data_IF_069439020703
#
_entry.id   IF_069439020703
#
_cell.length_a   1.000
_cell.length_b   1.000
_cell.length_c   1.000
_cell.angle_alpha   90.00
_cell.angle_beta   90.00
_cell.angle_gamma   90.00
#
_symmetry.space_group_name_H-M   'P 1'
#
loop_
_entity.id
_entity.type
_entity.pdbx_description
1 polymer ?
#
# COMPACT_ATOMS: atom_id res chain seq x y z
N UNK A 1 7.24 30.01 -14.64
CA UNK A 1 7.52 28.20 -14.14
C UNK A 1 6.84 28.01 -13.03
N UNK A 2 5.92 27.49 -13.03
CA UNK A 2 4.65 27.34 -12.11
C UNK A 2 5.21 26.01 -11.38
N UNK A 3 5.05 26.38 -10.35
CA UNK A 3 5.45 24.26 -9.16
C UNK A 3 4.32 24.18 -9.47
N UNK A 4 3.65 23.04 -9.19
CA UNK A 4 2.30 22.67 -8.84
C UNK A 4 2.80 22.42 -7.84
N UNK A 5 1.65 22.32 -6.89
CA UNK A 5 1.54 22.62 -5.64
C UNK A 5 1.41 20.88 -5.24
N UNK A 6 2.54 19.76 -4.87
CA UNK A 6 2.22 18.53 -4.62
C UNK A 6 1.11 19.00 -3.56
N UNK A 7 -0.04 17.73 -3.31
CA UNK A 7 -0.99 18.25 -2.66
C UNK A 7 -0.09 17.47 -0.44
N UNK A 8 -0.67 18.58 -0.25
CA UNK A 8 -0.19 18.09 1.23
C UNK A 8 -0.31 16.96 1.61
N UNK A 9 -0.61 16.19 1.17
CA UNK A 9 -0.76 14.86 2.07
C UNK A 9 0.13 13.95 1.51
N UNK A 10 0.98 13.82 0.18
CA UNK A 10 1.75 12.61 -0.71
C UNK A 10 3.14 12.68 0.10
N UNK A 11 3.18 11.72 0.69
CA UNK A 11 5.09 11.28 1.24
C UNK A 11 6.26 11.99 0.39
N UNK A 12 6.87 12.44 0.96
CA UNK A 12 7.81 13.11 0.35
C UNK A 12 8.98 12.15 -0.80
N UNK A 13 9.42 12.40 -1.85
CA UNK A 13 9.63 11.58 -3.24
C UNK A 13 10.43 10.32 -2.57
N UNK A 14 11.41 10.26 -1.76
CA UNK A 14 12.88 9.67 -1.04
C UNK A 14 11.83 8.35 -0.56
N UNK A 15 10.66 9.08 0.38
CA UNK A 15 9.87 8.64 1.36
C UNK A 15 8.94 6.96 0.11
N UNK A 16 8.16 7.70 -0.65
CA UNK A 16 7.47 7.37 -1.72
C UNK A 16 8.70 5.84 -2.21
N UNK A 17 9.59 5.63 -2.53
CA UNK A 17 10.45 4.67 -2.85
C UNK A 17 10.62 3.76 -1.95
N UNK A 18 10.72 4.41 -0.92
CA UNK A 18 10.60 3.61 0.75
C UNK A 18 9.64 2.85 0.39
N UNK A 19 8.62 3.03 0.60
CA UNK A 19 7.22 2.23 1.01
C UNK A 19 6.94 1.88 -0.71
N UNK A 20 7.46 2.03 -1.75
CA UNK A 20 7.38 1.05 -2.67
C UNK A 20 8.21 -0.11 -2.41
N UNK A 21 9.16 -0.02 -2.16
CA UNK A 21 10.54 -1.28 -2.18
C UNK A 21 10.05 -2.32 -0.78
N UNK A 22 9.07 -1.27 0.31
CA UNK A 22 8.51 -2.26 1.48
C UNK A 22 6.95 -3.09 0.45
N UNK A 23 6.35 -2.51 -0.21
CA UNK A 23 5.78 -3.18 -0.33
C UNK A 23 5.89 -4.07 -1.72
N UNK A 24 6.92 -3.96 -2.43
CA UNK A 24 7.27 -4.87 -3.46
C UNK A 24 8.12 -6.52 -2.55
N UNK A 25 8.79 -6.08 -1.78
CA UNK A 25 9.95 -6.86 -1.04
C UNK A 25 9.56 -7.68 -0.17
N UNK A 26 8.24 -6.82 0.81
CA UNK A 26 8.02 -7.31 2.35
C UNK A 26 6.19 -8.06 2.03
N UNK A 27 5.43 -6.69 1.44
CA UNK A 27 4.30 -7.42 1.17
C UNK A 27 4.20 -8.36 -0.11
N UNK A 28 5.11 -8.31 -1.24
CA UNK A 28 5.24 -9.46 -2.54
C UNK A 28 5.44 -10.75 -2.01
N UNK A 29 6.10 -10.69 -0.96
CA UNK A 29 6.63 -12.47 -0.81
C UNK A 29 5.44 -13.57 -0.47
N UNK A 30 4.37 -12.61 0.31
CA UNK A 30 2.94 -13.28 0.71
C UNK A 30 1.81 -12.88 -1.06
N UNK A 31 1.63 -11.48 -1.55
CA UNK A 31 0.92 -11.35 -2.28
C UNK A 31 1.28 -11.41 -3.88
N UNK A 32 2.89 -12.23 -3.97
CA UNK A 32 3.57 -12.33 -5.11
C UNK A 32 4.20 -11.22 -5.30
N UNK A 33 5.41 -11.36 -5.88
CA UNK A 33 6.45 -10.17 -6.23
C UNK A 33 5.77 -8.83 -7.64
N UNK A 34 4.41 -9.80 -8.33
CA UNK A 34 3.99 -8.98 -9.04
C UNK A 34 2.35 -8.39 -8.51
N UNK A 35 2.16 -8.94 -7.40
CA UNK A 35 1.11 -8.26 -6.70
C UNK A 35 -0.05 -8.97 -6.87
N UNK A 36 -0.08 -9.99 -7.62
CA UNK A 36 -1.12 -11.20 -8.61
C UNK A 36 -1.92 -12.05 -7.25
N UNK A 37 -1.51 -12.04 -6.57
CA UNK A 37 -1.52 -13.14 -5.21
C UNK A 37 -0.47 -14.03 -5.58
N UNK A 38 -1.23 -14.81 -4.29
CA UNK A 38 0.00 -16.48 -3.80
C UNK A 38 -0.78 -16.71 -2.03
N UNK A 39 0.15 -16.68 -1.29
CA UNK A 39 -0.37 -17.27 -0.04
C UNK A 39 -1.28 -16.17 0.28
N UNK A 40 -1.48 -15.00 -0.33
CA UNK A 40 -2.09 -13.58 -0.09
C UNK A 40 -3.47 -13.60 -0.87
N UNK A 41 -3.74 -12.50 -0.79
CA UNK A 41 -4.94 -12.39 -2.25
C UNK A 41 -4.19 -11.09 -2.67
N UNK A 42 -4.06 -11.31 -4.53
CA UNK A 42 -4.14 -10.31 -4.85
C UNK A 42 -4.49 -8.70 -4.45
N UNK A 43 -3.26 -8.22 -4.78
CA UNK A 43 -3.56 -6.49 -4.18
C UNK A 43 -3.70 -5.80 -6.02
N UNK A 44 -3.83 -6.39 -7.13
CA UNK A 44 -3.89 -5.42 -7.95
C UNK A 44 -5.47 -4.76 -7.57
N UNK A 45 -5.64 -2.98 -9.01
CA UNK A 45 -6.94 -2.48 -8.84
C UNK A 45 -8.50 -3.52 -8.79
N UNK A 46 -8.07 -4.72 -10.04
CA UNK A 46 -9.60 -5.11 -9.85
C UNK A 46 -9.69 -6.36 -8.64
N UNK A 47 -9.03 -6.56 -7.62
CA UNK A 47 -9.04 -7.39 -6.84
C UNK A 47 -9.45 -6.05 -5.38
N UNK A 48 -9.47 -5.11 -5.16
CA UNK A 48 -9.58 -3.86 -4.68
C UNK A 48 -10.55 -3.33 -4.95
N UNK A 49 -11.22 -3.06 -6.20
CA UNK A 49 -12.42 -2.27 -5.98
C UNK A 49 -13.39 -2.05 -5.28
N UNK A 50 -14.17 -3.27 -5.05
CA UNK A 50 -15.08 -3.68 -4.20
C UNK A 50 -15.06 -3.32 -3.16
N UNK A 51 -14.04 -2.92 -2.50
CA UNK A 51 -13.43 -2.62 -0.54
C UNK A 51 -13.13 -0.91 -0.81
N UNK A 52 -13.74 -0.84 0.70
CA UNK A 52 -13.07 0.68 1.14
C UNK A 52 -11.75 1.07 1.23
N UNK A 53 -11.21 2.29 0.34
CA UNK A 53 -9.72 2.93 0.58
C UNK A 53 -9.67 2.40 1.67
N UNK A 54 -10.51 3.13 2.65
CA UNK A 54 -10.25 3.46 4.42
C UNK A 54 -10.06 2.18 5.22
N UNK A 55 -10.66 1.22 4.63
CA UNK A 55 -10.93 -0.51 5.21
C UNK A 55 -9.69 -1.24 5.15
N UNK A 56 -8.90 -0.67 3.73
CA UNK A 56 -7.75 -1.19 3.15
C UNK A 56 -6.52 -0.49 3.79
N UNK A 57 -6.51 0.73 4.44
CA UNK A 57 -5.48 1.80 4.57
C UNK A 57 -5.29 0.60 6.45
N UNK A 58 -6.86 0.95 6.70
CA UNK A 58 -6.86 0.21 8.18
C UNK A 58 -6.44 -1.63 8.77
N UNK A 59 -6.65 -2.19 7.63
CA UNK A 59 -6.21 -3.38 7.16
C UNK A 59 -4.33 -3.40 6.87
N UNK A 60 -4.04 -2.67 6.30
CA UNK A 60 -2.21 -2.67 6.52
C UNK A 60 -2.03 -2.09 7.87
N UNK A 61 -2.43 -1.21 8.38
CA UNK A 61 -1.40 -0.39 9.29
C UNK A 61 -1.92 -1.06 10.55
N UNK A 62 -2.94 -2.06 10.99
CA UNK A 62 -3.36 -2.93 11.72
C UNK A 62 -3.28 -4.67 11.74
N UNK A 63 -2.71 -4.23 10.69
CA UNK A 63 -3.12 -6.01 10.13
C UNK A 63 -4.13 -6.63 10.42
N UNK A 64 -4.15 -8.01 9.51
CA UNK A 64 -5.60 -8.89 10.19
C UNK A 64 -5.34 -9.65 10.75
N UNK A 65 -6.01 -9.77 12.46
CA UNK A 65 -5.71 -10.88 13.45
C UNK A 65 -6.33 -12.27 12.83
N UNK A 66 -5.67 -12.82 13.00
CA UNK A 66 -6.28 -14.67 13.03
C UNK A 66 -5.18 -15.09 11.91
N UNK A 67 -4.88 -13.90 10.93
CA UNK A 67 -4.27 -14.44 9.68
C UNK A 67 -2.46 -14.15 9.57
N UNK A 68 -1.81 -14.50 8.94
CA UNK A 68 0.08 -14.27 8.70
C UNK A 68 -0.08 -12.49 8.17
N UNK A 69 -0.99 -11.99 8.18
CA UNK A 69 -0.60 -10.33 7.78
C UNK A 69 -0.52 -9.39 8.71
N UNK A 70 0.52 -9.18 8.98
CA UNK A 70 0.89 -8.90 10.50
C UNK A 70 0.86 -7.03 10.03
N UNK A 71 0.84 -6.11 11.36
CA UNK A 71 0.86 -4.73 11.50
C UNK A 71 1.64 -4.33 10.68
N UNK A 72 1.84 -3.06 10.22
CA UNK A 72 2.57 -2.11 9.57
C UNK A 72 2.85 -0.65 10.12
N UNK A 73 1.83 -0.66 11.15
CA UNK A 73 1.97 0.86 12.07
C UNK A 73 3.51 1.06 12.62
N UNK A 74 4.36 -0.33 12.82
CA UNK A 74 5.83 0.55 12.92
C UNK A 74 6.94 1.09 11.83
N UNK A 75 6.38 1.04 10.80
CA UNK A 75 7.55 1.19 9.15
C UNK A 75 6.49 2.31 8.71
N UNK A 76 5.18 2.65 8.54
CA UNK A 76 4.88 3.84 8.40
C UNK A 76 3.51 4.26 8.95
N UNK A 77 2.89 5.82 8.67
CA UNK A 77 1.49 6.67 9.38
C UNK A 77 0.52 5.97 8.77
N UNK A 78 -0.39 6.48 9.29
CA UNK A 78 -1.84 6.08 8.73
C UNK A 78 -1.93 6.43 7.16
N UNK A 79 -1.56 8.16 6.86
CA UNK A 79 -1.12 8.50 5.67
C UNK A 79 -0.57 7.74 4.55
N UNK A 80 0.87 7.17 4.88
CA UNK A 80 1.36 6.68 4.26
C UNK A 80 0.32 5.08 3.82
N UNK A 81 0.27 4.61 4.65
CA UNK A 81 -0.77 3.24 4.41
C UNK A 81 -1.94 3.83 3.36
N UNK A 82 -2.41 4.63 3.60
CA UNK A 82 -4.01 5.65 2.56
C UNK A 82 -3.22 5.67 1.02
N UNK A 83 -1.96 6.46 0.92
CA UNK A 83 -1.41 6.34 0.22
C UNK A 83 -0.92 5.05 -0.38
N UNK A 84 -0.16 4.16 -0.01
CA UNK A 84 0.09 2.91 -0.34
C UNK A 84 -1.39 2.53 -0.94
N UNK A 85 -2.95 2.30 -0.42
CA UNK A 85 -4.02 2.06 -0.71
C UNK A 85 -4.42 2.37 -1.97
N UNK A 86 -4.30 3.87 -2.46
CA UNK A 86 -4.74 4.65 -3.19
C UNK A 86 -3.84 4.45 -4.79
N UNK A 87 -2.21 4.27 -4.42
CA UNK A 87 -1.42 3.60 -5.32
C UNK A 87 -2.06 2.40 -6.04
N UNK A 88 -2.52 1.35 -4.84
CA UNK A 88 -2.88 -0.15 -5.01
C UNK A 88 -4.01 -0.45 -6.03
N UNK A 89 -4.94 1.10 -5.65
CA UNK A 89 -6.34 0.49 -6.29
C UNK A 89 -6.22 1.35 -7.74
N UNK A 90 -5.11 2.34 -8.06
CA UNK A 90 -5.20 3.04 -9.58
C UNK A 90 -4.03 1.91 -10.49
N UNK A 91 -2.93 2.28 -10.07
CA UNK A 91 -1.48 1.79 -10.62
C UNK A 91 -0.30 2.20 -9.64
N UNK A 92 0.14 0.53 -9.44
CA UNK A 92 1.30 -0.07 -8.32
C UNK A 92 2.65 0.98 -8.65
N UNK A 93 3.58 2.18 -8.55
CA UNK A 93 4.37 2.26 -9.17
C UNK A 93 5.69 0.71 -9.16
N UNK A 94 6.04 0.90 -10.42
CA UNK A 94 7.41 0.02 -10.73
C UNK A 94 8.45 -0.15 -9.90
#
# INVERSE_FOLDING_TARGET
MAATAAWANEPAADRQKELVHLVRQDCGSCHGMTLQGGLGPPLLPAALRDKSAEGLAATIYYGRPGTPMPPWKRFMSEAEAQWIVDKLMSEFPQ
#
